data_IF_784327737813
#
_entry.id   IF_784327737813
#
_cell.length_a   1.000
_cell.length_b   1.000
_cell.length_c   1.000
_cell.angle_alpha   90.00
_cell.angle_beta   90.00
_cell.angle_gamma   90.00
#
_symmetry.space_group_name_H-M   'P 1'
#
loop_
_entity.id
_entity.type
_entity.pdbx_description
1 polymer ?
#
# COMPACT_ATOMS: atom_id res chain seq x y z
N UNK A 1 20.08 14.12 -11.96
CA UNK A 1 18.57 14.98 -12.24
C UNK A 1 17.47 13.35 -12.54
N UNK A 2 16.60 13.51 -12.13
CA UNK A 2 15.09 12.78 -12.44
C UNK A 2 14.62 13.57 -11.94
N UNK A 3 13.56 13.33 -13.52
CA UNK A 3 12.08 13.92 -13.68
C UNK A 3 11.12 12.47 -14.01
N UNK A 4 9.72 12.72 -12.95
CA UNK A 4 9.28 11.64 -12.85
C UNK A 4 7.78 12.22 -13.82
N UNK A 5 7.55 11.45 -14.18
CA UNK A 5 5.83 11.58 -15.36
C UNK A 5 4.69 10.24 -14.77
N UNK A 6 3.38 11.45 -14.97
CA UNK A 6 2.39 10.72 -14.62
C UNK A 6 2.18 10.18 -15.81
N UNK A 7 1.63 8.63 -16.06
CA UNK A 7 1.24 7.90 -16.75
C UNK A 7 0.61 8.37 -18.19
N UNK A 8 -0.62 8.99 -17.71
CA UNK A 8 -1.57 9.30 -18.80
C UNK A 8 -0.24 10.31 -20.11
N UNK A 9 0.24 11.10 -19.82
CA UNK A 9 1.56 11.61 -21.04
C UNK A 9 2.45 10.36 -21.62
N UNK A 10 2.67 9.51 -21.15
CA UNK A 10 3.55 8.54 -21.40
C UNK A 10 2.48 7.46 -22.43
N UNK A 11 1.41 7.14 -22.45
CA UNK A 11 0.45 6.48 -23.20
C UNK A 11 0.40 7.15 -24.26
N UNK A 12 0.72 8.28 -24.73
CA UNK A 12 0.39 9.02 -25.94
C UNK A 12 1.91 8.78 -26.96
N UNK A 13 2.97 8.55 -26.18
CA UNK A 13 4.43 8.03 -26.48
C UNK A 13 4.43 6.86 -26.85
N UNK A 14 4.32 5.80 -26.35
CA UNK A 14 3.98 4.05 -26.21
C UNK A 14 2.86 3.54 -26.32
N UNK A 15 1.71 4.08 -26.18
CA UNK A 15 0.39 3.37 -26.66
C UNK A 15 0.92 2.22 -25.63
N UNK A 16 0.45 2.48 -24.54
CA UNK A 16 0.88 1.41 -23.06
C UNK A 16 0.46 1.95 -21.95
N UNK A 17 -0.17 1.18 -21.17
CA UNK A 17 -0.84 1.63 -19.97
C UNK A 17 -0.03 2.00 -18.07
N UNK A 18 1.27 2.33 -18.58
CA UNK A 18 2.50 1.91 -18.10
C UNK A 18 2.94 3.34 -17.48
N UNK A 19 3.40 3.79 -16.12
CA UNK A 19 4.23 4.21 -16.10
C UNK A 19 5.68 4.66 -16.31
N UNK A 20 6.05 5.66 -16.75
CA UNK A 20 7.66 5.69 -16.97
C UNK A 20 8.05 6.71 -16.11
N UNK A 21 9.70 6.56 -15.51
CA UNK A 21 10.50 7.72 -14.92
C UNK A 21 11.52 7.80 -16.08
N UNK A 22 12.05 9.00 -16.18
CA UNK A 22 13.62 9.21 -16.85
C UNK A 22 14.51 9.79 -16.12
N UNK A 23 15.54 9.06 -16.51
CA UNK A 23 16.98 10.41 -15.53
C UNK A 23 18.06 10.34 -16.38
N UNK A 24 19.07 11.17 -16.29
CA UNK A 24 19.99 11.21 -16.87
C UNK A 24 20.98 10.90 -15.97
N UNK A 25 22.25 10.29 -16.13
CA UNK A 25 23.16 9.32 -15.51
C UNK A 25 24.31 10.19 -15.68
N UNK A 26 25.49 10.75 -15.19
CA UNK A 26 26.39 11.78 -15.52
C UNK A 26 27.54 10.66 -14.09
N UNK A 27 28.17 10.01 -15.06
CA UNK A 27 29.26 9.40 -14.01
C UNK A 27 30.60 10.46 -13.63
N UNK A 28 30.30 11.24 -12.23
CA UNK A 28 30.66 11.92 -11.54
C UNK A 28 31.19 11.42 -10.30
N UNK A 29 32.19 11.93 -9.45
CA UNK A 29 32.03 11.51 -7.55
C UNK A 29 30.47 11.86 -7.24
N UNK A 30 30.37 10.66 -5.81
CA UNK A 30 29.47 10.21 -5.43
C UNK A 30 28.97 11.90 -5.01
N UNK A 31 27.91 13.06 -5.26
CA UNK A 31 27.25 13.60 -4.29
C UNK A 31 26.51 12.82 -3.65
N UNK A 32 25.97 14.25 -2.32
CA UNK A 32 25.08 13.42 -1.28
C UNK A 32 23.66 13.98 -1.78
N UNK A 33 23.51 14.75 -2.83
CA UNK A 33 22.16 15.20 -3.02
C UNK A 33 21.57 15.00 -4.64
N UNK A 34 20.09 14.86 -5.23
CA UNK A 34 19.89 14.62 -6.57
C UNK A 34 19.11 15.60 -6.72
N UNK A 35 19.11 16.70 -7.90
CA UNK A 35 17.13 17.22 -7.96
C UNK A 35 16.40 16.51 -8.46
N UNK A 36 15.23 15.87 -7.69
CA UNK A 36 14.10 15.41 -8.23
C UNK A 36 13.00 16.10 -8.47
N UNK A 37 12.27 16.27 -10.29
CA UNK A 37 11.32 16.87 -10.36
C UNK A 37 10.03 15.78 -10.21
N UNK A 38 9.00 16.18 -9.29
CA UNK A 38 8.14 15.03 -8.95
C UNK A 38 7.03 15.13 -10.20
N UNK A 39 5.81 14.80 -9.74
CA UNK A 39 4.83 14.92 -11.46
C UNK A 39 3.79 16.03 -10.85
N UNK A 40 3.78 16.93 -10.12
CA UNK A 40 3.41 18.52 -9.93
C UNK A 40 4.95 19.36 -10.62
N UNK A 41 5.80 18.83 -11.39
CA UNK A 41 6.42 19.92 -11.47
C UNK A 41 7.49 20.32 -10.40
N UNK A 42 7.35 19.99 -9.57
CA UNK A 42 7.87 20.71 -8.75
C UNK A 42 9.42 20.37 -8.24
N UNK A 43 10.27 20.81 -7.68
CA UNK A 43 11.86 20.42 -7.36
C UNK A 43 12.11 20.37 -6.20
N UNK A 44 12.57 18.90 -6.24
CA UNK A 44 12.79 18.89 -4.56
C UNK A 44 14.62 18.41 -4.32
N UNK A 45 15.26 18.71 -3.46
CA UNK A 45 16.76 18.15 -3.56
C UNK A 45 16.90 17.66 -2.42
N UNK A 46 17.09 16.55 -2.84
CA UNK A 46 17.03 14.89 -1.51
C UNK A 46 18.31 14.29 -1.90
N UNK A 47 18.51 13.51 -0.57
CA UNK A 47 19.17 12.74 -0.40
C UNK A 47 18.55 11.30 -0.75
N UNK A 48 19.20 10.48 -1.83
CA UNK A 48 18.39 9.63 -2.50
C UNK A 48 18.87 8.38 -1.27
N UNK A 49 20.24 8.51 -1.01
CA UNK A 49 20.43 6.80 0.35
C UNK A 49 19.58 7.19 1.30
N UNK A 50 18.40 8.20 1.46
CA UNK A 50 17.24 7.88 2.77
C UNK A 50 15.97 7.20 2.15
N UNK A 51 15.78 6.64 0.78
CA UNK A 51 14.74 6.33 0.67
C UNK A 51 14.76 4.95 -0.30
N UNK A 52 14.09 4.36 -0.20
CA UNK A 52 13.92 3.11 -0.11
C UNK A 52 13.03 3.11 -1.70
N UNK A 53 12.11 4.37 -1.89
CA UNK A 53 11.47 4.48 -3.26
C UNK A 53 11.02 5.70 -3.07
N UNK A 54 10.89 6.02 -4.73
CA UNK A 54 10.28 7.87 -4.64
C UNK A 54 8.97 7.64 -4.77
N UNK A 55 8.24 9.09 -4.27
CA UNK A 55 6.76 8.56 -3.98
C UNK A 55 6.82 9.84 -5.49
N UNK A 56 5.81 9.82 -6.33
CA UNK A 56 5.03 10.50 -7.44
C UNK A 56 5.02 11.89 -6.96
N UNK A 57 4.67 12.48 -5.71
CA UNK A 57 4.40 13.33 -5.69
C UNK A 57 4.20 13.99 -3.93
N UNK A 58 3.79 15.03 -3.68
CA UNK A 58 3.88 14.85 -2.00
C UNK A 58 5.43 14.63 -1.26
N UNK A 59 6.44 14.38 -1.86
CA UNK A 59 7.51 13.95 -1.23
C UNK A 59 8.03 14.79 -0.06
N UNK A 60 7.54 15.90 0.39
CA UNK A 60 8.04 16.20 1.69
C UNK A 60 7.58 15.76 2.97
N UNK A 61 5.83 15.93 2.52
CA UNK A 61 4.81 14.99 3.31
C UNK A 61 5.17 13.78 3.81
N UNK A 62 5.52 12.92 2.75
CA UNK A 62 5.88 11.57 2.54
C UNK A 62 7.30 11.22 3.35
N UNK A 63 8.32 12.10 3.48
CA UNK A 63 9.65 12.27 3.96
C UNK A 63 9.27 12.03 5.68
N UNK A 64 8.24 12.93 5.87
CA UNK A 64 8.17 13.09 7.11
C UNK A 64 7.29 11.77 7.94
N UNK A 65 6.94 10.89 7.05
CA UNK A 65 6.34 9.94 7.91
C UNK A 65 7.08 8.58 7.51
N UNK A 66 8.56 8.51 6.78
CA UNK A 66 8.98 7.57 6.92
C UNK A 66 10.20 7.29 8.33
N UNK A 67 10.27 5.84 8.51
CA UNK A 67 10.85 5.63 9.90
C UNK A 67 11.07 4.12 9.95
N UNK A 68 10.55 2.97 8.78
CA UNK A 68 10.88 1.47 8.42
C UNK A 68 10.39 0.65 10.09
N UNK A 69 9.56 1.46 10.27
CA UNK A 69 8.60 0.57 11.87
C UNK A 69 7.19 0.08 11.88
N UNK A 70 6.45 0.49 10.40
CA UNK A 70 5.07 0.12 10.46
C UNK A 70 4.85 -1.37 10.31
N UNK A 71 4.48 -1.86 10.60
CA UNK A 71 4.20 -3.56 10.90
C UNK A 71 2.91 -4.01 9.55
N UNK A 72 3.63 -4.60 8.76
CA UNK A 72 2.45 -4.68 7.57
C UNK A 72 2.77 -6.17 7.11
N UNK A 73 1.77 -7.08 6.81
CA UNK A 73 1.07 -8.46 7.29
C UNK A 73 0.43 -8.65 5.78
N UNK A 74 1.78 -9.51 5.19
CA UNK A 74 0.93 -9.56 3.76
C UNK A 74 1.96 -11.37 3.75
N UNK A 75 0.86 -12.10 3.05
CA UNK A 75 1.47 -13.76 2.74
C UNK A 75 0.35 -14.27 1.47
N UNK A 76 0.87 -15.16 1.06
CA UNK A 76 -0.38 -15.51 -0.59
C UNK A 76 -0.25 -17.23 -0.17
N UNK A 77 -0.64 -17.32 1.75
CA UNK A 77 -1.56 -18.54 1.57
C UNK A 77 -2.69 -18.90 1.45
N UNK A 78 -3.28 -18.44 1.20
CA UNK A 78 -4.71 -18.18 0.97
C UNK A 78 -5.02 -17.43 -0.52
N UNK A 79 -4.19 -18.37 -1.19
CA UNK A 79 -4.33 -17.52 -2.91
C UNK A 79 -5.46 -18.17 -3.31
N UNK A 80 -6.19 -17.31 -4.21
CA UNK A 80 -7.84 -17.65 -5.08
C UNK A 80 -7.35 -18.56 -5.67
N UNK A 81 -5.60 -18.89 -6.45
CA UNK A 81 -5.93 -20.71 -7.36
C UNK A 81 -6.26 -21.95 -6.31
N UNK A 82 -5.87 -21.69 -4.64
CA UNK A 82 -6.68 -23.22 -3.62
C UNK A 82 -7.94 -22.82 -3.84
N UNK A 83 -8.41 -24.31 -3.28
CA UNK A 83 -9.45 -24.30 -2.82
C UNK A 83 -10.25 -23.75 -2.59
N UNK A 84 -11.41 -22.79 -2.70
CA UNK A 84 -11.98 -21.99 -1.68
C UNK A 84 -13.57 -21.81 -1.64
N UNK A 85 -14.54 -21.47 -1.58
CA UNK A 85 -16.07 -21.27 -1.38
C UNK A 85 -16.31 -20.01 -1.64
N UNK A 86 -17.16 -19.40 -2.47
CA UNK A 86 -17.96 -18.41 -2.14
C UNK A 86 -19.07 -17.86 -0.81
N UNK A 87 -19.57 -19.18 -0.91
CA UNK A 87 -20.60 -18.94 1.01
C UNK A 87 -20.04 -20.03 2.24
N UNK A 88 -20.40 -20.05 3.07
CA UNK A 88 -19.29 -20.67 4.19
C UNK A 88 -20.46 -22.17 4.08
N UNK A 89 -19.26 -23.14 4.02
CA UNK A 89 -20.44 -24.17 4.49
C UNK A 89 -19.15 -25.10 5.57
N UNK A 90 -19.61 -26.06 6.27
CA UNK A 90 -19.19 -27.04 7.58
C UNK A 90 -17.58 -27.20 7.03
N UNK A 91 -17.18 -27.55 5.61
CA UNK A 91 -15.86 -27.69 5.32
C UNK A 91 -14.94 -25.99 5.09
N UNK A 92 -15.48 -25.03 4.54
CA UNK A 92 -15.25 -24.21 4.02
C UNK A 92 -15.58 -23.19 5.39
N UNK A 93 -14.94 -22.59 6.56
CA UNK A 93 -15.68 -22.09 7.14
C UNK A 93 -14.39 -20.93 8.07
N UNK A 94 -13.34 -20.89 7.22
CA UNK A 94 -12.17 -19.94 7.64
C UNK A 94 -12.20 -18.74 6.46
N UNK A 95 -12.91 -17.32 7.11
CA UNK A 95 -13.01 -16.15 6.03
C UNK A 95 -12.29 -15.31 5.53
N UNK A 96 -12.09 -15.65 4.30
CA UNK A 96 -10.59 -14.88 3.73
C UNK A 96 -11.32 -13.09 2.53
N UNK A 97 -10.81 -12.49 3.50
CA UNK A 97 -11.08 -11.14 2.76
C UNK A 97 -10.16 -11.03 1.33
N UNK A 98 -10.90 -11.00 0.17
CA UNK A 98 -10.53 -10.65 -1.30
C UNK A 98 -10.77 -10.09 -1.97
N UNK A 99 -11.48 -9.05 -1.52
CA UNK A 99 -11.67 -7.46 -1.93
C UNK A 99 -12.64 -6.66 -0.90
N UNK A 100 -12.17 -5.53 -0.85
CA UNK A 100 -12.69 -4.71 -0.12
C UNK A 100 -13.25 -3.38 -1.16
N UNK A 101 -14.01 -2.69 -1.11
CA UNK A 101 -14.96 -1.76 -2.11
C UNK A 101 -16.23 -1.26 -1.55
N UNK A 102 -16.42 -0.26 -2.32
CA UNK A 102 -17.88 0.39 -1.75
C UNK A 102 -18.91 -0.19 -1.20
N UNK A 103 -19.28 -1.27 -1.77
CA UNK A 103 -20.13 -2.78 -1.08
C UNK A 103 -20.23 -3.24 0.42
N UNK A 104 -19.10 -3.09 0.50
CA UNK A 104 -18.04 -3.82 1.60
C UNK A 104 -16.90 -4.56 1.68
N UNK A 105 -16.83 -5.81 1.65
CA UNK A 105 -15.70 -6.98 2.33
C UNK A 105 -16.81 -7.81 1.18
N UNK A 106 -15.78 -8.31 0.04
CA UNK A 106 -15.89 -9.71 -0.47
C UNK A 106 -14.77 -10.65 0.05
N UNK A 107 -16.07 -11.55 0.68
CA UNK A 107 -15.50 -13.09 1.03
C UNK A 107 -15.31 -13.93 0.70
N UNK A 108 -13.82 -14.77 0.37
CA UNK A 108 -13.60 -16.36 0.02
C UNK A 108 -13.62 -17.02 1.49
N UNK A 109 -13.93 -18.21 1.60
CA UNK A 109 -14.08 -19.17 2.60
C UNK A 109 -13.06 -20.49 2.24
N UNK A 110 -12.16 -20.56 3.13
CA UNK A 110 -11.09 -21.91 3.42
C UNK A 110 -11.26 -22.74 3.91
N UNK A 111 -11.05 -24.05 3.67
CA UNK A 111 -11.09 -25.28 4.76
C UNK A 111 -10.32 -24.77 6.05
N UNK A 112 -8.91 -24.80 5.64
CA UNK A 112 -7.71 -24.48 6.67
C UNK A 112 -7.18 -22.67 7.27
N UNK A 113 -6.77 -23.35 8.52
CA UNK A 113 -5.80 -22.16 8.69
C UNK A 113 -4.94 -22.55 8.43
N UNK A 114 -4.25 -21.55 7.33
CA UNK A 114 -2.39 -21.97 7.21
C UNK A 114 -1.38 -21.17 7.69
N UNK A 115 -2.00 -20.07 8.30
CA UNK A 115 -1.09 -18.99 8.67
C UNK A 115 -1.42 -17.99 10.15
N UNK A 116 -0.43 -18.17 10.89
CA UNK A 116 -0.79 -17.57 12.06
C UNK A 116 -0.77 -15.78 12.05
N UNK A 117 -0.55 -15.43 10.88
CA UNK A 117 -0.31 -14.05 10.70
C UNK A 117 -1.56 -13.38 10.42
N UNK A 118 -2.66 -14.24 9.91
CA UNK A 118 -3.68 -14.05 9.28
C UNK A 118 -5.31 -13.70 10.46
N UNK A 119 -5.52 -15.26 10.89
CA UNK A 119 -6.36 -14.76 12.34
C UNK A 119 -5.81 -14.68 13.33
N UNK A 120 -7.01 -13.98 14.23
CA UNK A 120 -6.65 -13.89 15.67
C UNK A 120 -5.64 -12.47 15.68
N UNK A 121 -5.65 -11.97 15.04
CA UNK A 121 -4.19 -10.95 14.41
C UNK A 121 -4.56 -9.34 14.42
N UNK A 122 -4.75 -8.57 15.42
CA UNK A 122 -5.47 -7.07 15.00
C UNK A 122 -4.72 -6.51 14.05
N UNK A 123 -5.63 -5.84 13.17
CA UNK A 123 -4.69 -5.53 11.92
C UNK A 123 -6.11 -3.71 11.31
N UNK A 124 -5.63 -3.52 10.84
CA UNK A 124 -6.38 -2.65 9.11
C UNK A 124 -6.05 -3.11 8.55
N UNK A 125 -7.11 -3.84 7.70
CA UNK A 125 -7.02 -4.48 5.93
C UNK A 125 -7.26 -3.47 5.21
N UNK A 126 -6.48 -3.85 4.04
CA UNK A 126 -6.45 -2.98 3.12
C UNK A 126 -6.12 -4.08 1.57
N UNK A 127 -7.15 -3.37 0.42
CA UNK A 127 -6.88 -3.97 -0.96
C UNK A 127 -5.64 -3.11 -1.28
N UNK A 128 -5.01 -4.13 -2.58
CA UNK A 128 -3.99 -3.68 -3.04
C UNK A 128 -4.18 -2.80 -4.37
N UNK A 129 -5.49 -2.97 -4.62
CA UNK A 129 -6.02 -2.42 -6.35
C UNK A 129 -6.46 -0.97 -5.45
N UNK A 130 -7.38 -0.63 -4.62
CA UNK A 130 -8.00 0.61 -4.20
C UNK A 130 -8.03 0.51 -2.41
N UNK A 131 -7.07 1.43 -2.28
CA UNK A 131 -6.55 1.65 -0.77
C UNK A 131 -7.78 2.81 -0.16
N UNK A 132 -8.88 3.04 -1.26
CA UNK A 132 -10.45 3.11 -0.63
C UNK A 132 -10.92 1.87 0.65
N UNK A 133 -11.66 2.29 1.94
CA UNK A 133 -12.55 1.52 2.23
C UNK A 133 -11.77 0.84 3.08
N UNK A 134 -10.79 0.79 3.93
CA UNK A 134 -10.07 0.66 4.65
C UNK A 134 -10.65 -0.14 5.80
N UNK A 135 -10.84 -1.38 6.67
CA UNK A 135 -11.54 -2.35 7.81
C UNK A 135 -10.37 -2.11 8.55
N UNK A 136 -11.16 -1.73 10.20
CA UNK A 136 -10.45 -2.47 11.11
C UNK A 136 -11.12 -3.71 11.65
N UNK A 137 -10.04 -4.38 11.39
CA UNK A 137 -10.37 -5.86 12.03
C UNK A 137 -9.77 -6.51 13.13
N UNK A 138 -9.86 -5.50 14.22
CA UNK A 138 -9.03 -5.22 15.44
C UNK A 138 -9.41 -6.96 16.34
N UNK A 139 -10.67 -7.62 15.94
CA UNK A 139 -10.99 -8.80 16.36
C UNK A 139 -10.10 -10.11 16.01
N UNK A 140 -9.32 -9.45 14.55
CA UNK A 140 -8.78 -10.24 13.68
C UNK A 140 -9.28 -11.50 13.30
N UNK A 141 -10.57 -10.97 12.71
CA UNK A 141 -11.32 -12.50 12.58
C UNK A 141 -11.67 -12.72 11.09
N UNK A 142 -10.66 -11.81 10.23
CA UNK A 142 -10.59 -12.27 8.77
C UNK A 142 -8.53 -12.68 8.21
N UNK A 143 -8.65 -13.48 7.29
CA UNK A 143 -7.70 -14.05 6.71
C UNK A 143 -7.53 -13.04 5.68
N UNK A 144 -6.33 -12.94 4.84
CA UNK A 144 -6.11 -12.12 4.31
C UNK A 144 -6.05 -12.57 2.59
N UNK A 145 -6.37 -12.46 1.33
CA UNK A 145 -6.21 -13.21 0.09
C UNK A 145 -5.02 -12.44 -0.31
N UNK A 146 -4.34 -13.23 -1.70
CA UNK A 146 -3.24 -12.32 -2.79
C UNK A 146 -3.76 -10.91 -2.61
N UNK A 147 -4.82 -10.31 -3.02
CA UNK A 147 -5.02 -9.00 -2.75
C UNK A 147 -4.99 -7.90 -1.60
N UNK A 148 -5.06 -9.02 -0.62
CA UNK A 148 -5.29 -8.15 0.37
C UNK A 148 -3.93 -8.01 1.37
N UNK A 149 -3.82 -7.14 1.94
CA UNK A 149 -2.66 -7.08 2.96
C UNK A 149 -3.31 -6.52 4.48
N UNK A 150 -2.53 -6.55 5.71
CA UNK A 150 -3.19 -5.32 6.61
C UNK A 150 -1.88 -4.68 7.22
N UNK A 151 -2.06 -3.92 7.97
CA UNK A 151 -1.48 -2.93 8.89
C UNK A 151 -1.68 -3.77 10.75
N UNK A 152 -0.56 -4.16 10.96
CA UNK A 152 -0.91 -4.59 12.60
C UNK A 152 -1.14 -3.83 13.16
N UNK A 153 -1.95 -3.72 14.22
CA UNK A 153 -2.13 -2.79 15.30
C UNK A 153 -2.26 -3.34 16.58
N UNK A 154 -2.30 -2.33 17.74
CA UNK A 154 -2.02 -2.62 18.96
C UNK A 154 -3.51 -2.88 19.90
N UNK A 155 -4.09 -1.48 19.47
CA UNK A 155 -5.63 -1.40 19.92
C UNK A 155 -6.73 -0.69 19.14
N UNK A 156 -8.09 -0.88 19.11
CA UNK A 156 -9.18 -0.72 17.92
C UNK A 156 -8.90 0.96 17.81
N UNK A 157 -8.34 1.70 18.62
CA UNK A 157 -8.71 3.18 18.72
C UNK A 157 -7.17 3.70 17.99
N UNK A 158 -6.08 2.67 17.58
CA UNK A 158 -5.09 2.62 16.41
C UNK A 158 -5.73 2.67 15.60
N UNK A 159 -6.61 1.35 15.22
CA UNK A 159 -7.08 0.94 14.22
C UNK A 159 -7.91 1.88 13.21
N UNK A 160 -8.37 2.44 14.38
CA UNK A 160 -9.80 3.86 13.88
C UNK A 160 -9.41 4.57 13.26
N UNK A 161 -8.07 5.64 13.94
CA UNK A 161 -7.44 6.49 13.46
C UNK A 161 -6.49 6.16 11.91
N UNK A 162 -6.07 5.26 12.00
CA UNK A 162 -5.83 4.58 10.80
C UNK A 162 -6.52 4.53 9.49
N UNK A 163 -7.78 3.97 10.04
CA UNK A 163 -9.16 4.00 9.01
C UNK A 163 -9.10 5.41 8.50
N UNK A 164 -9.25 6.57 9.25
CA UNK A 164 -9.90 7.75 9.52
C UNK A 164 -9.07 8.30 8.78
N UNK A 165 -7.57 8.11 8.64
CA UNK A 165 -6.51 8.81 8.43
C UNK A 165 -6.33 8.56 6.44
N UNK A 166 -7.04 7.09 6.21
CA UNK A 166 -6.35 6.62 5.10
C UNK A 166 -8.02 7.15 4.24
N UNK A 167 -9.16 7.73 5.09
CA UNK A 167 -10.58 8.29 4.55
C UNK A 167 -10.00 9.77 4.21
N UNK A 168 -9.15 10.43 4.68
CA UNK A 168 -9.15 11.78 4.75
C UNK A 168 -8.71 11.76 2.78
N UNK A 169 -8.68 13.24 3.22
CA UNK A 169 -8.37 14.00 1.66
C UNK A 169 -6.59 13.84 1.70
N UNK A 170 -6.24 13.72 2.86
CA UNK A 170 -4.52 13.93 2.97
C UNK A 170 -4.03 12.22 2.96
N UNK A 171 -4.74 11.65 3.37
CA UNK A 171 -4.28 10.03 3.07
C UNK A 171 -4.41 9.72 2.05
N UNK A 172 -5.69 10.07 1.54
CA UNK A 172 -5.76 9.50 -0.75
C UNK A 172 -4.92 10.18 -1.37
N UNK A 173 -4.34 11.27 -0.53
CA UNK A 173 -3.50 12.07 -1.62
C UNK A 173 -2.01 11.09 -1.41
N UNK A 174 -1.66 11.32 -0.06
CA UNK A 174 -0.08 10.48 0.26
C UNK A 174 -0.28 9.07 -0.38
N UNK A 175 -1.82 7.99 -0.36
CA UNK A 175 -1.99 6.79 -1.17
C UNK A 175 -1.22 7.03 -2.51
N UNK A 176 -2.14 8.14 -3.12
CA UNK A 176 -2.22 7.89 -4.70
C UNK A 176 -0.42 8.87 -5.19
N UNK A 177 0.18 9.11 -4.69
CA UNK A 177 1.42 9.97 -4.67
C UNK A 177 2.68 8.22 -4.37
N UNK A 178 1.91 7.60 -3.82
CA UNK A 178 3.01 6.30 -3.58
C UNK A 178 2.47 5.06 -4.29
N UNK A 179 1.25 5.45 -5.29
CA UNK A 179 1.19 4.55 -6.66
C UNK A 179 2.30 4.13 -7.92
N UNK A 180 2.85 2.61 -7.82
CA UNK A 180 3.70 2.60 -8.68
C UNK A 180 3.14 2.95 -10.69
N UNK A 181 2.08 2.14 -10.13
CA UNK A 181 1.45 1.91 -11.36
C UNK A 181 -0.41 2.18 -11.43
N UNK A 182 -0.86 1.80 -12.45
CA UNK A 182 -2.15 2.54 -12.57
C UNK A 182 -3.59 1.36 -11.69
N UNK A 183 -2.58 0.16 -11.25
CA UNK A 183 -3.51 -0.58 -10.44
C UNK A 183 -3.34 -1.01 -8.78
N UNK A 184 -2.11 -0.94 -8.58
CA UNK A 184 -1.50 -1.58 -7.29
C UNK A 184 -0.79 -0.41 -6.55
N UNK A 185 -0.97 -0.25 -5.38
CA UNK A 185 -0.12 0.13 -4.67
C UNK A 185 0.57 -1.02 -3.74
N UNK A 186 1.92 -0.83 -3.94
CA UNK A 186 2.88 -1.98 -2.88
C UNK A 186 3.05 -1.27 -1.27
N UNK A 187 2.72 -2.70 -0.83
CA UNK A 187 2.17 -3.04 0.55
C UNK A 187 3.48 -2.75 0.88
N UNK A 188 4.85 -3.26 0.30
CA UNK A 188 6.03 -2.66 0.88
C UNK A 188 6.34 -1.21 1.20
N UNK A 189 5.33 -0.10 0.77
CA UNK A 189 6.10 1.00 0.97
C UNK A 189 5.24 1.33 2.11
N UNK A 190 4.40 0.70 2.85
CA UNK A 190 3.53 0.95 4.02
C UNK A 190 4.68 0.34 5.52
N UNK A 191 5.56 -0.50 4.55
CA UNK A 191 6.88 -0.84 5.72
C UNK A 191 7.96 0.00 5.76
N UNK A 192 8.00 1.11 5.22
CA UNK A 192 9.15 1.98 4.96
C UNK A 192 8.53 3.18 6.14
N UNK A 193 6.98 3.56 6.49
CA UNK A 193 6.65 4.18 7.31
C UNK A 193 6.75 4.43 8.74
N UNK A 194 7.27 5.18 9.45
CA UNK A 194 7.13 4.69 11.22
C UNK A 194 5.75 4.43 11.31
N UNK A 195 6.00 4.22 12.65
CA UNK A 195 4.87 3.53 13.44
C UNK A 195 3.30 4.69 13.47
N UNK A 196 3.79 6.07 13.51
CA UNK A 196 2.78 6.88 13.57
C UNK A 196 2.55 7.43 12.74
N UNK A 197 2.79 7.38 11.07
CA UNK A 197 2.72 8.06 9.93
C UNK A 197 1.42 8.36 9.53
N UNK A 198 0.22 7.94 10.48
CA UNK A 198 -1.34 8.37 10.34
C UNK A 198 -2.07 9.16 11.02
N UNK A 199 -0.65 10.42 12.18
CA UNK A 199 -0.79 11.28 13.19
C UNK A 199 -0.21 12.42 12.58
N UNK A 200 0.27 12.50 11.87
CA UNK A 200 1.44 13.51 11.19
C UNK A 200 0.47 14.53 10.33
#
# INVERSE_FOLDING_TARGET
FLKMRSGRREQNIFNIGVRFDYYIVQKTPKHTTTVVIDHEDKSHILDLDKFNWLPNYAISEISNMLGNSCQVLYNTAYHTQHEHSDIQTGDFFNPVVHTINQKGIGIKYFKDKKTDIHFGVPKVLLNQNELQYPVNDFEGKYGMSQLTFGISIKTKEEGDKIVEFLNSDKGKRIIAATKWNTFYTDYNMFADFNKDWYVK
#
